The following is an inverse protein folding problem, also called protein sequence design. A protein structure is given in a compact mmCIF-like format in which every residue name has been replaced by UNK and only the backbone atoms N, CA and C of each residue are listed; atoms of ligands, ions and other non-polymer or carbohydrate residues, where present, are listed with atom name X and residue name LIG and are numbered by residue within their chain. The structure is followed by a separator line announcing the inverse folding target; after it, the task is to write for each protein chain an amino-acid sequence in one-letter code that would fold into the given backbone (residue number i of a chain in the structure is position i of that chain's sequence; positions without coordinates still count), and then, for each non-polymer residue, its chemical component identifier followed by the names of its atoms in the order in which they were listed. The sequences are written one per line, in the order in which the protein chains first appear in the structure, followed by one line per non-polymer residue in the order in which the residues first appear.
data_IF_929198027438
#
_entry.id   IF_929198027438
#
_cell.length_a   1.000
_cell.length_b   1.000
_cell.length_c   1.000
_cell.angle_alpha   90.00
_cell.angle_beta   90.00
_cell.angle_gamma   90.00
#
_symmetry.space_group_name_H-M   'P 1'
#
loop_
_entity.id
_entity.type
_entity.pdbx_description
1 polymer ?
#
# COMPACT_ATOMS: atom_id res chain seq x y z
N UNK A 1 11.71 -10.97 -31.21
CA UNK A 1 11.01 -11.56 -30.94
C UNK A 1 10.64 -12.01 -29.52
N UNK A 2 11.60 -12.03 -28.75
CA UNK A 2 11.62 -12.40 -27.14
C UNK A 2 10.82 -11.84 -26.53
N UNK A 3 10.23 -10.64 -26.68
CA UNK A 3 9.02 -9.75 -25.75
C UNK A 3 7.63 -10.49 -25.77
N UNK A 4 7.41 -11.12 -26.82
CA UNK A 4 5.87 -11.65 -27.23
C UNK A 4 5.69 -13.04 -26.67
N UNK A 5 7.24 -13.85 -26.15
CA UNK A 5 6.99 -15.02 -25.34
C UNK A 5 6.87 -15.02 -23.85
N UNK A 6 6.85 -13.88 -23.52
CA UNK A 6 7.15 -13.49 -22.00
C UNK A 6 5.56 -13.66 -21.25
N UNK A 7 4.77 -12.74 -22.59
CA UNK A 7 3.53 -12.83 -22.01
C UNK A 7 2.09 -13.30 -21.91
N UNK A 8 2.90 -14.60 -23.44
CA UNK A 8 2.15 -15.69 -23.29
C UNK A 8 2.63 -16.58 -22.42
N UNK A 9 3.51 -16.69 -21.69
CA UNK A 9 3.88 -18.14 -20.96
C UNK A 9 3.78 -17.28 -19.85
N UNK A 10 3.07 -16.19 -19.21
CA UNK A 10 2.19 -15.25 -17.95
C UNK A 10 0.65 -15.61 -17.68
N UNK A 11 -0.15 -16.02 -19.48
CA UNK A 11 -1.17 -15.88 -20.03
C UNK A 11 -1.41 -17.48 -19.62
N UNK A 12 -0.73 -18.45 -19.84
CA UNK A 12 -0.81 -19.60 -19.78
C UNK A 12 -1.03 -19.90 -18.24
N UNK A 13 0.14 -19.47 -17.39
CA UNK A 13 0.06 -19.86 -16.03
C UNK A 13 -1.00 -19.75 -15.35
N UNK A 14 -1.81 -18.74 -15.96
CA UNK A 14 -3.18 -18.20 -15.16
C UNK A 14 -3.83 -19.12 -15.77
N UNK A 15 -3.96 -20.28 -16.77
CA UNK A 15 -5.61 -20.46 -17.22
C UNK A 15 -5.56 -21.62 -16.85
N UNK A 16 -4.48 -22.26 -15.91
CA UNK A 16 -4.33 -23.41 -15.00
C UNK A 16 -5.35 -23.66 -13.99
N UNK A 17 -6.88 -24.57 -14.40
CA UNK A 17 -7.61 -24.50 -13.45
C UNK A 17 -7.58 -25.87 -12.29
N UNK A 18 -6.91 -25.10 -11.76
CA UNK A 18 -6.20 -26.40 -10.42
C UNK A 18 -7.66 -26.01 -10.27
N UNK A 19 -8.54 -27.06 -9.43
CA UNK A 19 -9.27 -27.06 -8.28
C UNK A 19 -9.06 -25.90 -6.92
N UNK A 20 -8.97 -25.15 -7.07
CA UNK A 20 -8.80 -24.14 -5.92
C UNK A 20 -9.86 -23.84 -5.77
N UNK A 21 -9.16 -24.30 -3.48
CA UNK A 21 -10.30 -24.14 -2.82
C UNK A 21 -11.10 -22.51 -2.77
N UNK A 22 -12.26 -22.66 -3.11
CA UNK A 22 -13.22 -21.37 -3.57
C UNK A 22 -12.74 -20.57 -2.40
N UNK A 23 -11.85 -19.01 -2.82
CA UNK A 23 -11.87 -17.78 -2.21
C UNK A 23 -12.88 -17.68 -1.14
N UNK A 24 -13.07 -17.08 0.02
CA UNK A 24 -13.74 -16.23 0.67
C UNK A 24 -14.31 -15.45 0.43
N UNK A 25 -15.58 -15.31 -0.11
CA UNK A 25 -15.69 -13.86 -1.63
C UNK A 25 -16.86 -13.36 -0.50
N UNK A 26 -16.15 -12.32 0.07
CA UNK A 26 -17.33 -11.37 0.99
C UNK A 26 -16.89 -10.00 1.39
N UNK A 27 -17.06 -9.44 2.64
CA UNK A 27 -16.49 -8.53 3.13
C UNK A 27 -15.61 -8.73 3.72
N UNK A 28 -14.45 -7.81 4.01
CA UNK A 28 -13.02 -8.13 4.75
C UNK A 28 -12.49 -7.05 5.53
N UNK A 29 -11.46 -7.44 6.53
CA UNK A 29 -11.29 -6.16 7.21
C UNK A 29 -9.39 -6.68 6.88
N UNK A 30 -8.60 -5.76 7.10
CA UNK A 30 -7.04 -6.14 7.29
C UNK A 30 -6.50 -4.85 7.91
N UNK A 31 -5.35 -5.71 8.72
CA UNK A 31 -4.26 -4.39 9.51
C UNK A 31 -3.52 -5.41 9.00
N UNK A 32 -1.79 -4.04 8.74
CA UNK A 32 -0.78 -4.25 8.67
C UNK A 32 0.18 -3.51 9.28
N UNK A 33 1.23 -3.95 9.11
CA UNK A 33 2.29 -3.10 10.02
C UNK A 33 3.63 -3.49 8.75
N UNK A 34 4.61 -2.22 8.90
CA UNK A 34 5.40 -1.92 8.01
C UNK A 34 6.22 -0.89 8.05
N UNK A 35 6.81 -0.75 6.75
CA UNK A 35 7.86 0.58 7.06
C UNK A 35 7.33 1.28 5.81
N UNK A 36 7.95 2.91 5.70
CA UNK A 36 7.33 3.49 4.38
C UNK A 36 9.05 3.47 4.32
N UNK A 37 9.43 4.05 3.60
CA UNK A 37 11.41 4.57 2.83
C UNK A 37 10.88 4.87 1.29
N UNK A 38 10.85 6.72 1.17
CA UNK A 38 11.15 7.92 0.57
C UNK A 38 11.68 7.16 -0.63
N UNK A 39 11.72 7.84 -1.12
CA UNK A 39 12.91 7.54 -2.84
C UNK A 39 13.62 8.43 -2.95
N UNK A 40 14.58 8.74 -4.08
CA UNK A 40 15.51 9.69 -4.00
C UNK A 40 15.02 11.17 -4.55
N UNK A 41 15.44 12.13 -3.94
CA UNK A 41 14.90 13.52 -3.27
C UNK A 41 14.53 13.87 -2.17
N UNK A 42 13.35 12.71 -1.48
CA UNK A 42 12.96 12.81 -0.29
C UNK A 42 13.36 12.30 0.63
N UNK A 43 14.24 11.04 -0.05
CA UNK A 43 15.30 10.41 0.87
C UNK A 43 15.92 10.82 1.59
N UNK A 44 16.65 12.17 1.20
CA UNK A 44 17.51 13.10 2.13
C UNK A 44 17.00 13.67 3.00
N UNK A 45 15.31 14.01 2.99
CA UNK A 45 14.72 14.92 3.82
C UNK A 45 13.90 14.21 4.90
N UNK A 46 14.12 13.14 4.84
CA UNK A 46 13.38 11.74 5.97
C UNK A 46 13.89 10.56 5.81
N UNK A 47 13.89 9.65 7.12
CA UNK A 47 14.39 8.57 7.45
C UNK A 47 13.08 7.73 6.96
N UNK A 48 13.62 6.64 6.84
CA UNK A 48 12.85 4.98 6.69
C UNK A 48 12.20 5.16 8.35
N UNK A 49 10.64 4.71 8.12
CA UNK A 49 9.68 5.13 9.12
C UNK A 49 9.01 4.07 9.40
N UNK A 50 8.65 3.69 10.61
CA UNK A 50 7.45 2.49 10.84
C UNK A 50 6.14 3.04 10.37
N UNK A 51 5.56 1.89 9.61
CA UNK A 51 4.03 2.09 9.40
C UNK A 51 2.80 1.03 9.77
N UNK A 52 1.26 1.53 9.92
CA UNK A 52 0.43 0.90 10.24
C UNK A 52 -0.44 1.34 9.48
N UNK A 53 -0.98 0.33 8.25
CA UNK A 53 -2.35 0.19 7.67
C UNK A 53 -3.81 -0.60 7.94
N UNK A 54 -4.56 -0.26 7.99
CA UNK A 54 -5.75 -0.36 8.07
C UNK A 54 -6.43 -0.42 6.74
N UNK A 55 -7.61 -1.85 6.08
CA UNK A 55 -7.90 -1.42 4.90
C UNK A 55 -9.74 -1.96 5.37
N UNK A 56 -10.81 -1.90 4.56
CA UNK A 56 -11.72 -2.42 4.51
C UNK A 56 -12.35 -2.29 2.87
N UNK A 57 -12.88 -3.50 2.90
CA UNK A 57 -12.99 -3.76 1.50
C UNK A 57 -14.50 -4.96 1.48
N UNK A 58 -14.38 -5.64 -0.28
CA UNK A 58 -15.21 -6.57 -0.35
C UNK A 58 -14.83 -7.01 -1.48
N UNK A 59 -14.28 -8.46 -1.72
CA UNK A 59 -14.00 -8.70 -2.47
C UNK A 59 -15.29 -9.38 -3.64
N UNK A 60 -15.24 -8.91 -4.79
CA UNK A 60 -16.87 -8.59 -5.27
C UNK A 60 -16.52 -10.41 -6.39
N UNK A 61 -15.33 -10.45 -6.93
CA UNK A 61 -14.66 -11.84 -7.53
C UNK A 61 -13.73 -12.62 -7.04
N UNK A 62 -13.55 -13.72 -7.40
CA UNK A 62 -12.23 -13.82 -7.23
C UNK A 62 -11.30 -13.84 -6.89
N UNK A 63 -11.06 -12.74 -8.38
CA UNK A 63 -10.09 -12.13 -9.07
C UNK A 63 -9.71 -10.58 -9.11
N UNK A 64 -11.19 -10.16 -8.44
CA UNK A 64 -11.18 -9.12 -7.93
C UNK A 64 -11.50 -8.26 -6.84
N UNK A 65 -10.79 -7.21 -5.99
CA UNK A 65 -11.12 -6.75 -4.55
C UNK A 65 -11.32 -5.17 -4.50
N UNK A 66 -12.39 -4.51 -3.84
CA UNK A 66 -12.48 -3.21 -3.89
C UNK A 66 -12.31 -2.44 -2.58
N UNK A 67 -11.90 -1.88 -2.00
CA UNK A 67 -11.65 -1.21 -0.61
C UNK A 67 -11.01 -0.12 -0.35
N UNK A 68 -11.71 0.08 0.60
CA UNK A 68 -11.19 2.30 1.27
C UNK A 68 -10.08 1.45 2.33
N UNK A 69 -8.69 2.27 2.39
CA UNK A 69 -7.55 2.46 3.23
C UNK A 69 -7.45 2.98 3.87
N UNK A 70 -6.25 3.44 5.18
CA UNK A 70 -5.85 4.19 6.08
C UNK A 70 -4.55 3.76 6.39
N UNK A 71 -3.67 4.68 6.31
CA UNK A 71 -2.31 4.14 6.64
C UNK A 71 -1.54 5.64 6.99
N UNK A 72 -0.97 5.25 8.02
CA UNK A 72 -0.09 6.18 8.77
C UNK A 72 1.49 5.55 9.11
N UNK A 73 2.47 6.13 8.74
CA UNK A 73 3.94 6.29 9.33
C UNK A 73 4.19 7.68 9.90
N UNK A 74 5.34 7.42 10.89
CA UNK A 74 5.90 7.99 11.14
C UNK A 74 7.57 8.60 10.75
N UNK A 75 8.09 9.40 10.49
CA UNK A 75 9.27 9.58 9.96
C UNK A 75 10.22 10.65 10.79
N UNK A 76 11.49 10.69 10.85
CA UNK A 76 12.23 11.55 11.42
C UNK A 76 12.90 12.52 10.08
N UNK A 77 13.13 13.78 10.36
CA UNK A 77 13.50 14.63 9.87
C UNK A 77 14.94 14.93 9.84
N UNK A 78 15.73 14.65 8.38
CA UNK A 78 16.85 14.88 8.20
C UNK A 78 17.82 16.37 7.47
N UNK A 79 16.67 17.24 6.86
CA UNK A 79 16.75 18.66 6.59
C UNK A 79 17.35 19.27 7.79
N UNK A 80 19.06 19.96 7.85
CA UNK A 80 19.25 21.02 8.38
C UNK A 80 18.32 21.79 9.51
N UNK A 81 18.68 22.23 10.70
CA UNK A 81 17.98 22.53 11.19
C UNK A 81 17.25 24.16 11.41
N UNK A 82 16.07 24.35 11.71
CA UNK A 82 15.01 23.69 12.10
C UNK A 82 14.72 22.82 10.76
N UNK A 83 14.03 21.74 10.46
CA UNK A 83 13.24 21.04 11.87
C UNK A 83 13.66 19.49 11.81
N UNK A 84 15.54 19.46 11.41
CA UNK A 84 16.93 18.04 11.62
C UNK A 84 15.87 17.71 13.30
N UNK A 85 15.97 16.11 13.16
CA UNK A 85 16.11 15.60 14.26
C UNK A 85 14.34 15.27 14.78
N UNK A 86 13.42 15.91 14.33
CA UNK A 86 12.16 16.02 14.37
C UNK A 86 11.48 14.71 13.87
N UNK A 87 10.31 14.06 14.48
CA UNK A 87 9.70 13.40 14.17
C UNK A 87 8.30 13.92 13.66
N UNK A 88 7.70 13.60 12.45
CA UNK A 88 6.41 14.12 11.56
C UNK A 88 5.55 12.57 11.22
N UNK A 89 4.60 12.80 11.16
CA UNK A 89 3.60 11.86 10.56
C UNK A 89 3.14 12.06 9.40
N UNK A 90 2.61 11.17 8.13
CA UNK A 90 2.56 11.19 7.22
C UNK A 90 0.90 10.31 7.30
N UNK A 91 -0.09 10.87 7.16
CA UNK A 91 -1.03 9.82 6.85
C UNK A 91 -1.96 9.88 5.68
N UNK A 92 -2.35 8.60 5.17
CA UNK A 92 -2.94 8.53 3.89
C UNK A 92 -4.35 7.84 3.80
N UNK A 93 -4.99 7.94 3.05
CA UNK A 93 -6.14 7.17 2.77
C UNK A 93 -6.70 7.63 1.74
N UNK A 94 -7.48 6.29 0.89
CA UNK A 94 -8.04 6.20 -0.04
C UNK A 94 -8.47 5.46 -0.56
N UNK A 95 -9.25 4.84 -1.99
CA UNK A 95 -10.04 3.90 -2.63
C UNK A 95 -8.82 2.93 -2.61
N UNK A 96 -9.07 1.74 -3.56
CA UNK A 96 -8.03 0.52 -4.09
C UNK A 96 -9.37 -0.32 -4.39
N UNK A 97 -8.15 -0.99 -5.39
CA UNK A 97 -8.65 -2.47 -6.60
C UNK A 97 -7.56 -3.01 -6.26
N UNK A 98 -7.66 -4.55 -5.67
CA UNK A 98 -6.81 -5.35 -5.79
C UNK A 98 -7.25 -6.61 -6.73
N UNK A 99 -6.48 -6.65 -8.05
CA UNK A 99 -6.48 -7.44 -9.30
C UNK A 99 -5.37 -8.70 -8.61
N UNK A 100 -6.13 -10.56 -8.73
CA UNK A 100 -4.94 -11.22 -8.46
C UNK A 100 -5.43 -12.46 -8.72
N UNK A 101 -4.96 -13.91 -8.60
CA UNK A 101 -4.91 -15.03 -8.68
C UNK A 101 -4.61 -15.95 -7.44
N UNK A 102 -5.23 -17.32 -7.28
CA UNK A 102 -4.92 -18.25 -6.14
C UNK A 102 -4.47 -19.72 -6.67
N UNK A 103 -3.84 -20.16 -5.98
CA UNK A 103 -3.09 -21.12 -6.36
C UNK A 103 -2.87 -22.31 -4.94
N UNK A 104 -4.07 -22.30 -4.68
CA UNK A 104 -4.76 -23.77 -3.25
C UNK A 104 -4.79 -22.19 -2.48
N UNK A 105 -3.94 -22.32 -1.45
CA UNK A 105 -4.14 -21.53 -0.40
C UNK A 105 -2.73 -20.07 -0.49
N UNK A 106 -2.29 -20.23 -1.68
CA UNK A 106 -1.53 -19.30 -2.17
C UNK A 106 -2.14 -18.15 -3.10
N UNK A 107 -2.27 -17.00 -3.07
CA UNK A 107 -2.93 -15.68 -3.85
C UNK A 107 -1.64 -15.05 -3.86
N UNK A 108 -1.66 -14.58 -5.43
CA UNK A 108 -0.46 -13.18 -5.64
C UNK A 108 -2.40 -12.02 -6.43
N UNK A 109 -1.45 -10.86 -6.03
CA UNK A 109 -2.55 -9.85 -6.39
C UNK A 109 -1.23 -8.31 -6.76
N UNK A 110 -1.56 -7.77 -7.69
CA UNK A 110 -2.03 -6.49 -7.85
C UNK A 110 -2.53 -5.42 -7.35
N UNK A 111 -2.13 -4.30 -6.39
CA UNK A 111 -3.37 -3.75 -6.27
C UNK A 111 -2.95 -1.76 -6.65
N UNK A 112 -4.14 -1.34 -6.62
CA UNK A 112 -3.46 0.37 -7.18
C UNK A 112 -5.17 1.28 -6.77
N UNK A 113 -4.39 2.32 -6.54
CA UNK A 113 -5.92 2.83 -6.05
C UNK A 113 -5.33 4.66 -5.97
N UNK A 114 -6.45 5.51 -5.57
CA UNK A 114 -5.98 7.31 -5.64
C UNK A 114 -7.01 7.14 -4.14
N UNK A 115 -6.56 8.35 -3.45
CA UNK A 115 -6.96 8.91 -1.88
C UNK A 115 -6.05 10.17 -2.08
N UNK A 116 -6.05 10.75 -0.95
CA UNK A 116 -5.55 11.96 0.07
C UNK A 116 -4.57 11.48 0.66
N UNK A 117 -3.12 12.60 1.12
CA UNK A 117 -2.15 12.52 2.25
C UNK A 117 -2.11 13.47 2.66
N UNK A 118 -1.78 13.63 4.06
CA UNK A 118 -1.30 15.04 4.94
C UNK A 118 -0.46 14.56 5.62
N UNK A 119 0.71 15.62 5.79
CA UNK A 119 2.04 15.82 6.99
C UNK A 119 1.58 16.76 7.75
N UNK A 120 1.81 15.93 8.91
CA UNK A 120 1.28 16.77 10.08
C UNK A 120 1.86 18.31 10.55
N UNK A 121 1.73 19.02 11.20
CA UNK A 121 1.59 20.51 11.12
C UNK A 121 3.00 20.79 11.94
N UNK A 122 4.18 19.71 12.86
CA UNK A 122 4.71 20.23 13.62
C UNK A 122 6.25 20.90 12.74
N UNK A 123 6.62 19.69 11.87
CA UNK A 123 7.69 19.88 10.52
C UNK A 123 7.01 21.05 9.46
N UNK A 124 6.14 20.88 9.04
CA UNK A 124 5.72 22.01 8.25
C UNK A 124 5.52 23.78 8.81
N UNK A 125 5.40 24.13 9.86
CA UNK A 125 5.12 25.41 10.60
C UNK A 125 6.80 25.68 10.86
N UNK A 126 7.87 24.46 10.93
CA UNK A 126 9.32 25.22 10.80
C UNK A 126 10.28 25.62 9.93
N UNK A 127 9.42 24.75 8.38
CA UNK A 127 9.66 25.72 7.08
C UNK A 127 8.73 26.16 6.37
N UNK A 128 8.23 26.95 7.05
CA UNK A 128 7.51 28.33 6.38
C UNK A 128 5.79 27.83 5.74
N UNK A 129 5.81 26.36 5.94
CA UNK A 129 4.60 26.14 5.50
C UNK A 129 3.14 26.46 6.60
N UNK A 130 2.51 27.65 6.50
CA UNK A 130 1.78 27.75 7.69
C UNK A 130 -0.09 27.49 7.31
N UNK A 131 -0.35 27.41 6.26
CA UNK A 131 -1.55 26.73 4.76
C UNK A 131 -2.08 25.62 5.51
N UNK A 132 -3.01 25.61 5.93
CA UNK A 132 -3.70 23.90 6.23
C UNK A 132 -3.65 23.31 5.02
N UNK A 133 -3.91 24.08 3.69
CA UNK A 133 -4.52 23.14 2.25
C UNK A 133 -3.53 23.11 1.91
N UNK A 134 -2.08 23.55 2.09
CA UNK A 134 -0.76 22.99 1.37
C UNK A 134 -0.31 21.71 2.63
N UNK A 135 -0.27 21.11 3.57
CA UNK A 135 -0.32 19.99 4.13
C UNK A 135 -1.21 18.97 3.39
N UNK A 136 -2.26 18.73 2.57
CA UNK A 136 -2.16 17.47 1.72
C UNK A 136 -2.17 17.52 0.34
N UNK A 137 -2.03 16.24 -0.38
CA UNK A 137 -1.55 16.13 -1.87
C UNK A 137 -2.89 15.15 -1.99
N UNK A 138 -3.00 14.96 -3.26
CA UNK A 138 -3.59 13.63 -3.60
C UNK A 138 -2.40 12.77 -3.75
N UNK A 139 -3.01 11.26 -3.13
CA UNK A 139 -2.17 10.46 -3.36
C UNK A 139 -2.72 9.04 -4.32
N UNK A 140 -1.39 8.59 -5.41
CA UNK A 140 -1.53 7.64 -6.13
C UNK A 140 -1.02 6.56 -5.60
N UNK A 141 -1.45 5.08 -5.52
CA UNK A 141 -0.89 4.10 -4.82
C UNK A 141 -0.60 2.98 -6.21
N UNK A 142 0.64 2.00 -6.04
CA UNK A 142 0.24 0.81 -7.12
C UNK A 142 1.17 0.10 -6.66
N UNK A 143 0.85 -1.35 -6.56
CA UNK A 143 2.02 -2.40 -5.59
C UNK A 143 1.56 -3.67 -6.20
N UNK A 144 1.92 -4.79 -5.24
CA UNK A 144 1.84 -5.77 -5.71
C UNK A 144 2.05 -7.12 -3.98
N UNK A 145 1.67 -7.37 -3.80
CA UNK A 145 1.97 -8.74 -2.97
C UNK A 145 1.39 -10.35 -3.09
N UNK A 146 1.26 -11.19 -1.51
CA UNK A 146 1.36 -12.50 -1.77
C UNK A 146 0.58 -12.34 -0.37
N UNK A 147 -0.34 -13.62 -0.47
CA UNK A 147 -1.43 -13.78 0.86
C UNK A 147 -1.40 -15.22 0.79
N UNK A 148 -1.50 -16.10 1.96
CA UNK A 148 -1.73 -17.13 2.19
C UNK A 148 -2.38 -17.47 3.07
N UNK A 149 -3.41 -18.30 2.69
CA UNK A 149 -4.80 -18.64 3.21
C UNK A 149 -4.63 -19.51 4.49
N UNK A 150 -4.75 -18.93 5.89
CA UNK A 150 -5.08 -20.04 7.12
C UNK A 150 -6.08 -21.11 6.68
N UNK A 151 -5.95 -22.33 7.63
CA UNK A 151 -6.70 -23.49 7.81
C UNK A 151 -8.21 -23.07 7.97
N UNK A 152 -8.56 -22.26 8.94
CA UNK A 152 -9.72 -21.46 8.81
C UNK A 152 -9.69 -20.04 7.60
N UNK A 153 -10.14 -20.72 7.15
CA UNK A 153 -10.46 -20.01 5.54
C UNK A 153 -10.93 -18.21 5.79
N UNK A 154 -11.50 -17.88 7.02
CA UNK A 154 -11.62 -16.59 7.18
C UNK A 154 -10.91 -15.88 7.24
N UNK A 155 -9.15 -15.90 7.49
CA UNK A 155 -8.16 -15.84 7.96
C UNK A 155 -6.80 -16.23 6.87
N UNK A 156 -6.58 -14.96 6.61
CA UNK A 156 -5.14 -14.84 5.72
C UNK A 156 -4.09 -13.92 6.25
N UNK A 157 -2.75 -14.60 5.78
CA UNK A 157 -1.91 -13.65 6.86
C UNK A 157 -1.36 -13.15 4.90
N UNK A 158 -0.53 -12.04 4.52
CA UNK A 158 0.31 -11.58 3.62
C UNK A 158 1.38 -10.33 3.96
N UNK A 159 2.14 -10.71 2.45
CA UNK A 159 3.29 -9.00 2.59
C UNK A 159 3.01 -8.63 1.01
N UNK A 160 3.14 -7.17 1.08
CA UNK A 160 3.08 -6.17 0.30
C UNK A 160 3.59 -5.41 0.46
N UNK A 161 4.25 -4.71 -0.96
CA UNK A 161 4.63 -3.83 -1.22
C UNK A 161 4.16 -2.68 -2.47
N UNK A 162 3.97 -1.52 -1.90
CA UNK A 162 3.19 -0.39 -2.58
C UNK A 162 3.71 1.05 -3.03
N UNK A 163 4.09 1.34 -3.93
CA UNK A 163 4.72 2.36 -4.27
C UNK A 163 3.89 3.77 -4.61
N UNK A 164 4.22 4.83 -3.78
CA UNK A 164 2.62 6.00 -3.88
C UNK A 164 3.55 7.07 -4.50
N UNK A 165 2.71 7.63 -4.71
CA UNK A 165 2.87 9.30 -5.56
C UNK A 165 2.15 10.40 -4.71
N UNK A 166 2.94 11.33 -4.33
CA UNK A 166 2.25 12.89 -3.83
C UNK A 166 2.71 13.95 -4.55
N UNK A 167 2.09 14.15 -5.97
CA UNK A 167 2.40 15.59 -6.70
C UNK A 167 2.50 16.82 -5.84
N UNK A 168 1.52 17.42 -5.03
CA UNK A 168 1.41 18.41 -4.44
C UNK A 168 2.73 18.51 -3.37
N UNK A 169 3.39 17.35 -3.16
CA UNK A 169 4.79 17.82 -2.41
C UNK A 169 5.72 16.96 -2.74
N UNK A 170 5.95 17.92 -4.14
CA UNK A 170 6.81 17.90 -5.24
C UNK A 170 7.04 16.85 -6.05
N UNK A 171 6.35 16.34 -5.84
CA UNK A 171 6.44 14.64 -6.85
C UNK A 171 7.26 13.72 -5.78
N UNK A 172 6.78 13.53 -4.45
CA UNK A 172 7.24 12.87 -3.62
C UNK A 172 6.83 11.36 -3.62
N UNK A 173 7.97 10.88 -3.74
CA UNK A 173 7.59 8.94 -4.31
C UNK A 173 8.06 8.38 -2.58
N UNK A 174 7.52 7.41 -2.77
CA UNK A 174 7.71 6.30 -1.69
C UNK A 174 7.53 4.82 -1.82
N UNK A 175 8.07 4.00 -0.81
CA UNK A 175 7.99 2.58 -0.88
C UNK A 175 6.97 2.53 0.27
N UNK A 176 5.97 1.45 0.59
CA UNK A 176 5.53 1.03 1.77
C UNK A 176 5.64 -0.37 1.88
N UNK A 177 6.35 -1.27 2.74
CA UNK A 177 5.84 -2.62 2.98
C UNK A 177 5.73 -3.39 4.02
N UNK A 178 4.43 -3.69 3.83
CA UNK A 178 3.56 -4.18 5.17
C UNK A 178 3.41 -5.80 5.11
N UNK A 179 3.39 -6.53 6.03
CA UNK A 179 2.66 -7.60 6.91
C UNK A 179 1.81 -7.05 7.21
N UNK A 180 0.39 -8.01 6.86
CA UNK A 180 -0.89 -7.76 7.26
C UNK A 180 -1.40 -9.54 7.54
N UNK A 181 -2.77 -9.08 8.23
CA UNK A 181 -3.54 -10.15 8.72
C UNK A 181 -4.86 -9.49 8.33
N UNK A 182 -5.28 -10.72 7.52
CA UNK A 182 -6.93 -10.41 6.50
C UNK A 182 -7.92 -11.06 7.16
N UNK A 183 -8.79 -10.67 7.78
CA UNK A 183 -10.44 -11.72 8.46
C UNK A 183 -11.26 -11.17 6.95
N UNK A 184 -11.96 -12.44 6.35
CA UNK A 184 -12.77 -12.18 5.39
C UNK A 184 -13.97 -12.86 5.70
N UNK A 185 -15.17 -12.41 6.12
CA UNK A 185 -16.86 -12.46 6.56
C UNK A 185 -17.78 -13.46 5.60
#
# INVERSE_FOLDING_TARGET
MARTVFVASVALALSGTAAARPASQGWYAEGGLGAVAFLPKASDDAKLGPALDVRIGRDLFSWLGVGIHLAASSHEATVPPPPEGEWFQLYRGGADARIGGRLDRLAFFIEGGAGVAMISSNVLGKVGVTDPGERFSIAFTAGAGLEYQLENRHYAVGLAADGFLLPQFDAIRAVDTRLFLRYTY
#
